data_IF_365250179351
#
_entry.id   IF_365250179351
#
_cell.length_a   1.000
_cell.length_b   1.000
_cell.length_c   1.000
_cell.angle_alpha   90.00
_cell.angle_beta   90.00
_cell.angle_gamma   90.00
#
_symmetry.space_group_name_H-M   'P 1'
#
loop_
_entity.id
_entity.type
_entity.pdbx_description
1 polymer ?
#
# COMPACT_ATOMS: atom_id res chain seq x y z
N UNK A 1 -41.29 63.65 -8.44
CA UNK A 1 -40.71 62.96 -7.44
C UNK A 1 -41.26 61.54 -8.31
N UNK A 2 -40.37 60.60 -8.99
CA UNK A 2 -39.90 59.53 -7.78
C UNK A 2 -40.77 58.52 -8.14
N UNK A 3 -40.11 57.13 -9.24
CA UNK A 3 -40.10 55.97 -8.88
C UNK A 3 -39.80 55.21 -9.69
N UNK A 4 -38.33 55.09 -9.65
CA UNK A 4 -37.38 54.26 -10.47
C UNK A 4 -37.71 52.73 -9.89
N UNK A 5 -38.15 52.30 -10.97
CA UNK A 5 -38.49 50.47 -10.86
C UNK A 5 -36.97 49.69 -10.89
N UNK A 6 -36.59 48.82 -9.60
CA UNK A 6 -35.42 48.18 -9.11
C UNK A 6 -35.94 47.04 -9.20
N UNK A 7 -35.61 46.72 -10.57
CA UNK A 7 -35.74 44.60 -10.80
C UNK A 7 -34.38 44.48 -10.36
N UNK A 8 -34.48 43.86 -9.42
CA UNK A 8 -33.79 42.64 -8.72
C UNK A 8 -33.45 41.65 -9.47
N UNK A 9 -32.71 41.20 -9.87
CA UNK A 9 -32.62 40.00 -10.68
C UNK A 9 -32.04 38.64 -9.52
N UNK A 10 -33.17 37.97 -9.78
CA UNK A 10 -32.86 37.06 -8.62
C UNK A 10 -31.83 35.78 -9.30
N UNK A 11 -30.48 36.14 -9.04
CA UNK A 11 -29.34 35.13 -9.72
C UNK A 11 -29.49 34.04 -8.99
N UNK A 12 -30.07 32.78 -9.11
CA UNK A 12 -30.02 31.74 -8.90
C UNK A 12 -28.78 31.10 -9.40
N UNK A 13 -27.79 30.45 -8.21
CA UNK A 13 -26.80 30.21 -8.51
C UNK A 13 -26.94 28.58 -8.61
N UNK A 14 -27.10 28.31 -9.88
CA UNK A 14 -27.59 26.80 -10.26
C UNK A 14 -26.14 25.59 -9.89
N UNK A 15 -26.43 24.89 -9.03
CA UNK A 15 -25.01 24.62 -8.80
C UNK A 15 -24.22 23.68 -10.54
N UNK A 16 -23.03 24.17 -9.81
CA UNK A 16 -22.07 23.71 -10.79
C UNK A 16 -21.78 21.91 -10.59
N UNK A 17 -22.52 21.47 -12.19
CA UNK A 17 -22.22 20.50 -12.19
C UNK A 17 -20.90 19.55 -12.22
N UNK A 18 -20.58 18.94 -11.98
CA UNK A 18 -19.28 17.83 -11.90
C UNK A 18 -19.41 17.95 -13.61
N UNK A 19 -18.09 17.97 -14.28
CA UNK A 19 -17.92 18.38 -15.77
C UNK A 19 -16.73 17.63 -15.89
N UNK A 20 -16.31 16.99 -17.37
CA UNK A 20 -15.74 16.54 -17.52
C UNK A 20 -14.76 17.41 -18.13
N UNK A 21 -13.19 17.69 -18.21
CA UNK A 21 -12.23 18.64 -18.61
C UNK A 21 -11.47 17.79 -19.46
N UNK A 22 -11.31 17.87 -20.47
CA UNK A 22 -10.15 16.89 -21.99
C UNK A 22 -9.31 18.02 -22.00
N UNK A 23 -7.81 17.17 -21.42
CA UNK A 23 -6.84 17.81 -22.04
C UNK A 23 -6.38 17.08 -22.95
N UNK A 24 -5.85 18.09 -24.21
CA UNK A 24 -5.18 17.92 -25.57
C UNK A 24 -3.95 18.90 -26.06
N UNK A 25 -3.63 18.81 -26.92
CA UNK A 25 -1.90 18.99 -27.25
C UNK A 25 -2.77 20.63 -28.64
N UNK A 26 -2.63 21.72 -28.19
CA UNK A 26 -3.50 22.79 -28.89
C UNK A 26 -4.58 22.95 -28.22
N UNK A 27 -5.41 22.28 -27.08
CA UNK A 27 -6.42 22.05 -26.68
C UNK A 27 -6.93 23.46 -26.98
N UNK A 28 -8.25 23.95 -27.12
CA UNK A 28 -9.11 25.37 -27.16
C UNK A 28 -10.42 24.81 -26.65
N UNK A 29 -10.69 25.89 -26.10
CA UNK A 29 -12.45 26.18 -25.32
C UNK A 29 -13.46 25.24 -26.34
N UNK A 30 -14.15 24.07 -25.77
CA UNK A 30 -13.73 23.81 -24.40
C UNK A 30 -12.87 23.04 -23.66
N UNK A 31 -11.87 22.47 -24.80
CA UNK A 31 -11.02 21.46 -24.28
C UNK A 31 -9.30 22.31 -23.29
N UNK A 32 -8.60 22.18 -23.01
CA UNK A 32 -7.81 22.54 -22.04
C UNK A 32 -5.96 22.28 -22.46
N UNK A 33 -5.73 23.50 -23.35
CA UNK A 33 -3.86 22.91 -23.61
C UNK A 33 -3.13 22.40 -22.87
N UNK A 34 -3.23 22.40 -21.28
CA UNK A 34 -2.35 21.50 -20.19
C UNK A 34 -2.87 21.31 -19.63
N UNK A 35 -2.80 20.40 -18.46
CA UNK A 35 -2.98 20.03 -17.69
C UNK A 35 -3.08 20.71 -16.39
N UNK A 36 -2.36 21.40 -15.51
CA UNK A 36 -2.73 23.10 -14.69
C UNK A 36 -3.98 23.47 -15.10
N UNK A 37 -3.54 24.06 -16.59
CA UNK A 37 -5.12 24.78 -16.99
C UNK A 37 -6.71 24.01 -16.41
N UNK A 38 -6.44 23.13 -16.79
CA UNK A 38 -7.87 22.36 -16.78
C UNK A 38 -7.98 21.96 -15.38
N UNK A 39 -7.18 21.50 -14.41
CA UNK A 39 -6.85 21.93 -12.86
C UNK A 39 -7.34 23.30 -12.28
N UNK A 40 -7.12 24.39 -12.81
CA UNK A 40 -7.73 25.37 -12.10
C UNK A 40 -8.61 26.32 -13.12
N UNK A 41 -9.42 25.71 -13.83
CA UNK A 41 -10.94 25.64 -14.30
C UNK A 41 -11.42 25.17 -13.75
N UNK A 42 -10.97 23.70 -12.55
CA UNK A 42 -11.95 22.73 -11.93
C UNK A 42 -12.39 23.04 -10.89
N UNK A 43 -13.72 22.72 -10.73
CA UNK A 43 -14.45 22.27 -9.20
C UNK A 43 -14.90 21.44 -8.33
N UNK A 44 -14.92 21.00 -7.24
CA UNK A 44 -15.07 19.75 -6.78
C UNK A 44 -16.14 18.62 -7.59
N UNK A 45 -15.39 17.80 -7.86
CA UNK A 45 -16.45 16.71 -8.66
C UNK A 45 -16.10 16.38 -9.90
N UNK A 46 -15.33 17.12 -10.75
CA UNK A 46 -15.03 17.65 -11.75
C UNK A 46 -13.62 16.59 -11.63
N UNK A 47 -13.62 15.50 -13.44
CA UNK A 47 -12.93 14.75 -14.06
C UNK A 47 -11.72 15.56 -14.98
N UNK A 48 -10.57 14.99 -15.06
CA UNK A 48 -9.73 15.54 -16.00
C UNK A 48 -9.32 14.42 -16.86
N UNK A 49 -9.85 14.45 -17.94
CA UNK A 49 -9.45 13.30 -18.72
C UNK A 49 -8.45 13.58 -19.66
N UNK A 50 -7.28 13.38 -19.64
CA UNK A 50 -6.26 13.54 -20.57
C UNK A 50 -5.83 12.70 -21.77
N UNK A 51 -5.79 13.49 -22.73
CA UNK A 51 -5.18 12.78 -24.10
C UNK A 51 -3.38 12.99 -23.92
N UNK A 52 -3.40 11.71 -24.38
CA UNK A 52 -1.64 11.69 -24.32
C UNK A 52 -0.91 12.46 -25.90
N UNK A 53 -0.07 13.19 -25.73
CA UNK A 53 0.81 13.92 -26.84
C UNK A 53 1.35 13.06 -28.11
N UNK A 54 1.53 13.36 -29.16
CA UNK A 54 1.85 12.32 -30.13
C UNK A 54 3.27 11.97 -29.63
N UNK A 55 3.23 10.82 -29.95
CA UNK A 55 4.62 10.17 -29.60
C UNK A 55 4.60 9.84 -27.83
N UNK A 56 3.42 9.78 -26.75
CA UNK A 56 3.47 9.30 -25.50
C UNK A 56 4.51 10.15 -24.44
N UNK A 57 4.75 11.61 -25.72
CA UNK A 57 5.69 12.54 -25.12
C UNK A 57 4.54 12.72 -23.37
N UNK A 58 5.50 12.88 -22.44
CA UNK A 58 4.81 13.42 -21.06
C UNK A 58 4.89 14.65 -20.88
N UNK A 59 3.51 15.35 -20.49
CA UNK A 59 3.02 16.13 -19.89
C UNK A 59 4.15 16.70 -18.82
N UNK A 60 4.89 18.04 -19.09
CA UNK A 60 6.36 18.35 -18.28
C UNK A 60 5.09 19.28 -17.40
N UNK A 61 4.76 19.27 -16.47
CA UNK A 61 4.53 19.82 -15.49
C UNK A 61 4.50 19.89 -14.22
N UNK A 62 4.39 20.90 -12.46
CA UNK A 62 4.19 20.32 -11.79
C UNK A 62 2.35 20.73 -11.08
N UNK A 63 1.99 20.05 -10.51
CA UNK A 63 0.32 20.08 -10.63
C UNK A 63 0.11 20.28 -8.95
N UNK A 64 -0.74 21.58 -8.68
CA UNK A 64 -1.47 21.21 -7.23
C UNK A 64 -2.68 20.98 -7.23
N UNK A 65 -2.80 20.25 -6.36
CA UNK A 65 -4.66 19.96 -6.43
C UNK A 65 -5.48 20.72 -5.42
N UNK A 66 -6.39 21.28 -5.63
CA UNK A 66 -7.46 22.50 -5.06
C UNK A 66 -8.65 22.05 -4.82
N UNK A 67 -8.97 21.06 -5.57
CA UNK A 67 -10.19 20.96 -5.53
C UNK A 67 -10.37 18.67 -5.40
N UNK A 68 -11.71 18.21 -5.17
CA UNK A 68 -12.26 17.28 -5.46
C UNK A 68 -11.91 16.58 -6.51
N UNK A 69 -11.13 16.15 -7.27
CA UNK A 69 -10.30 15.44 -8.69
C UNK A 69 -10.50 14.27 -8.97
N UNK A 70 -11.09 13.81 -10.32
CA UNK A 70 -10.57 12.53 -10.69
C UNK A 70 -9.64 12.75 -12.26
N UNK A 71 -8.32 12.14 -12.34
CA UNK A 71 -7.48 12.39 -13.53
C UNK A 71 -7.54 10.71 -14.23
N UNK A 72 -8.12 10.79 -15.61
CA UNK A 72 -8.22 9.79 -16.07
C UNK A 72 -7.17 9.91 -17.35
N UNK A 73 -6.49 8.49 -18.03
CA UNK A 73 -6.31 8.88 -19.68
C UNK A 73 -7.80 8.80 -20.38
N UNK A 74 -7.83 9.45 -21.68
CA UNK A 74 -8.96 9.56 -22.87
C UNK A 74 -9.04 8.35 -23.35
N UNK A 75 -7.81 7.32 -23.63
CA UNK A 75 -7.54 6.15 -24.08
C UNK A 75 -7.99 5.18 -22.68
N UNK A 76 -9.19 4.14 -23.20
CA UNK A 76 -9.12 3.18 -22.60
C UNK A 76 -7.58 2.04 -22.68
N UNK A 77 -7.71 1.44 -21.42
CA UNK A 77 -6.51 0.75 -21.29
C UNK A 77 -5.28 1.21 -21.50
N UNK A 78 -5.18 2.62 -21.26
CA UNK A 78 -3.83 3.39 -21.70
C UNK A 78 -4.00 4.30 -20.28
N UNK A 79 -2.13 4.07 -20.02
CA UNK A 79 -2.16 5.52 -18.85
C UNK A 79 -1.65 6.77 -19.81
N UNK A 80 -1.58 8.08 -19.02
CA UNK A 80 -1.98 9.36 -19.49
C UNK A 80 -0.11 9.54 -18.59
N UNK A 81 0.47 10.26 -19.83
CA UNK A 81 1.90 10.13 -19.56
C UNK A 81 2.58 11.52 -18.84
N UNK A 82 3.32 11.71 -17.75
CA UNK A 82 3.25 13.08 -16.82
C UNK A 82 4.75 13.24 -16.75
N UNK A 83 5.44 13.86 -16.00
CA UNK A 83 6.68 14.37 -15.56
C UNK A 83 6.64 15.68 -14.95
N UNK A 84 6.63 15.33 -13.50
CA UNK A 84 6.41 16.48 -12.60
C UNK A 84 5.53 15.87 -11.30
N UNK A 85 5.68 16.67 -10.35
CA UNK A 85 5.57 16.84 -9.03
C UNK A 85 3.50 16.77 -9.20
N UNK A 86 2.89 16.69 -8.68
CA UNK A 86 1.47 16.22 -8.43
C UNK A 86 1.45 16.62 -6.41
N UNK A 87 1.39 17.78 -6.06
CA UNK A 87 0.68 17.86 -4.52
C UNK A 87 -1.01 18.46 -4.65
N UNK A 88 -0.63 17.26 -3.68
CA UNK A 88 -2.19 17.36 -3.04
C UNK A 88 -2.40 18.12 -1.43
N UNK A 89 -3.22 19.03 -1.58
CA UNK A 89 -3.66 20.39 -0.65
C UNK A 89 -4.90 19.63 -0.16
N UNK A 90 -4.70 19.44 1.70
CA UNK A 90 -5.34 18.90 2.06
C UNK A 90 -6.31 20.04 2.49
N UNK A 91 -7.76 19.63 2.51
CA UNK A 91 -8.88 19.81 3.12
C UNK A 91 -10.02 18.96 3.62
N UNK A 92 -10.89 19.55 4.05
CA UNK A 92 -12.11 18.62 5.02
C UNK A 92 -12.97 18.25 4.13
N UNK A 93 -13.40 16.69 3.87
CA UNK A 93 -14.28 16.29 2.38
C UNK A 93 -13.64 15.92 1.22
N UNK A 94 -12.21 16.67 0.79
CA UNK A 94 -11.69 16.56 -0.19
C UNK A 94 -11.11 14.89 -0.56
N UNK A 95 -11.74 14.60 -2.03
CA UNK A 95 -11.82 13.27 -2.60
C UNK A 95 -10.72 13.47 -3.61
N UNK A 96 -9.89 12.87 -3.73
CA UNK A 96 -8.23 13.25 -5.12
C UNK A 96 -8.07 11.90 -5.51
N UNK A 97 -8.63 11.72 -6.81
CA UNK A 97 -8.48 9.96 -7.41
C UNK A 97 -7.69 10.06 -8.78
N UNK A 98 -6.19 9.61 -8.71
CA UNK A 98 -5.71 9.24 -9.90
C UNK A 98 -5.51 7.78 -10.72
N UNK A 99 -6.32 7.68 -11.89
CA UNK A 99 -6.07 5.94 -12.01
C UNK A 99 -5.20 6.21 -13.62
N UNK A 100 -4.20 5.56 -13.60
CA UNK A 100 -3.13 5.54 -15.07
C UNK A 100 -2.46 6.03 -15.10
N UNK A 101 -1.98 6.97 -14.23
CA UNK A 101 -0.31 7.89 -14.49
C UNK A 101 0.68 7.36 -14.62
N UNK A 102 1.14 7.88 -15.70
CA UNK A 102 2.94 7.17 -15.96
C UNK A 102 3.48 8.36 -15.85
N UNK A 103 4.17 8.49 -14.68
CA UNK A 103 4.98 9.43 -14.19
C UNK A 103 6.41 9.35 -14.40
N UNK A 104 7.05 9.78 -15.65
CA UNK A 104 8.55 9.43 -16.07
C UNK A 104 9.74 9.87 -14.90
N UNK A 105 8.94 11.06 -14.23
CA UNK A 105 10.00 12.06 -13.16
C UNK A 105 9.21 12.29 -12.50
N UNK A 106 9.16 12.34 -11.17
CA UNK A 106 8.36 13.11 -10.41
C UNK A 106 7.63 12.23 -9.18
N UNK A 107 6.39 12.60 -8.67
CA UNK A 107 5.73 11.63 -7.77
C UNK A 107 4.10 12.48 -7.85
N UNK A 108 3.96 12.06 -6.07
CA UNK A 108 2.63 12.73 -5.41
C UNK A 108 3.18 13.22 -3.90
N UNK A 109 2.87 13.91 -3.30
CA UNK A 109 3.05 14.96 -2.32
C UNK A 109 1.80 15.15 -1.81
N UNK A 110 1.81 15.30 -0.18
CA UNK A 110 0.90 15.84 0.18
C UNK A 110 1.40 17.33 0.83
N UNK A 111 0.14 18.40 0.94
CA UNK A 111 0.49 19.99 1.76
C UNK A 111 -0.44 19.97 2.54
N UNK A 112 -0.31 20.23 3.75
CA UNK A 112 -1.15 19.37 5.12
C UNK A 112 -2.19 20.66 5.05
N UNK A 113 -3.25 20.19 5.37
CA UNK A 113 -4.35 20.99 6.19
C UNK A 113 -6.04 20.57 6.29
N UNK A 114 -6.56 21.13 6.66
CA UNK A 114 -7.83 20.33 7.23
C UNK A 114 -7.70 19.90 8.54
N UNK A 115 -8.87 18.63 8.39
CA UNK A 115 -9.01 17.67 9.88
C UNK A 115 -8.45 16.57 9.69
N UNK A 116 -7.75 16.05 10.62
CA UNK A 116 -7.65 14.40 10.50
C UNK A 116 -8.24 13.65 9.49
N UNK A 117 -7.50 13.44 8.80
CA UNK A 117 -7.99 12.36 7.57
C UNK A 117 -9.11 12.92 7.13
N UNK A 118 -9.07 13.90 6.24
CA UNK A 118 -9.85 14.70 6.23
C UNK A 118 -10.33 14.99 4.72
N UNK A 119 -9.02 14.46 3.75
CA UNK A 119 -8.43 14.08 2.57
C UNK A 119 -8.30 12.73 2.42
N UNK A 120 -9.17 12.21 1.23
CA UNK A 120 -9.11 10.82 0.61
C UNK A 120 -8.12 11.13 -0.19
N UNK A 121 -7.29 10.33 -0.96
CA UNK A 121 -6.34 9.73 -2.40
C UNK A 121 -6.72 8.54 -2.15
N UNK A 122 -6.76 8.69 -3.30
CA UNK A 122 -6.64 6.97 -4.64
C UNK A 122 -6.04 7.33 -5.04
N UNK A 123 -4.73 6.70 -5.76
CA UNK A 123 -3.68 6.29 -5.94
C UNK A 123 -3.78 5.00 -7.15
N UNK A 124 -4.44 4.43 -8.43
CA UNK A 124 -4.39 3.17 -9.04
C UNK A 124 -4.33 3.32 -10.23
N UNK A 125 -3.33 1.96 -10.01
CA UNK A 125 -3.17 1.39 -11.78
C UNK A 125 -2.03 2.36 -12.16
N UNK A 126 -1.10 2.87 -11.34
CA UNK A 126 -0.62 3.81 -11.75
C UNK A 126 1.36 3.45 -11.75
N UNK A 127 2.24 4.38 -12.47
CA UNK A 127 3.36 3.75 -12.96
C UNK A 127 3.88 4.60 -12.51
N UNK A 128 4.90 4.84 -11.24
CA UNK A 128 6.39 6.05 -11.48
C UNK A 128 7.77 5.31 -11.09
N UNK A 129 8.36 6.07 -12.51
CA UNK A 129 9.38 5.25 -13.33
C UNK A 129 11.04 6.35 -11.92
N UNK A 130 10.71 7.07 -11.44
CA UNK A 130 12.08 7.87 -10.66
C UNK A 130 11.18 8.57 -9.84
N UNK A 131 10.51 7.83 -8.36
CA UNK A 131 9.35 8.89 -8.23
C UNK A 131 9.06 8.10 -6.83
N UNK A 132 8.30 8.95 -5.60
CA UNK A 132 7.86 8.45 -4.43
C UNK A 132 6.32 8.72 -4.00
N UNK A 133 5.54 8.49 -3.33
CA UNK A 133 4.40 8.50 -3.28
C UNK A 133 4.62 9.26 -1.32
N UNK A 134 4.89 10.24 -1.39
CA UNK A 134 5.11 10.79 0.18
C UNK A 134 3.58 11.26 0.78
N UNK A 135 2.74 10.78 1.09
CA UNK A 135 1.76 10.85 1.86
C UNK A 135 1.07 10.70 2.88
N UNK A 136 2.21 11.24 3.87
CA UNK A 136 2.70 10.87 5.10
C UNK A 136 2.16 12.15 6.27
N UNK A 137 1.16 12.69 6.04
CA UNK A 137 0.15 13.34 6.80
C UNK A 137 -0.99 12.72 7.30
N UNK A 138 -1.34 13.62 8.57
CA UNK A 138 -2.46 12.92 9.26
C UNK A 138 -3.83 13.20 9.16
N UNK A 139 -4.00 14.26 8.37
CA UNK A 139 -4.57 14.59 7.35
C UNK A 139 -5.68 13.97 5.99
N UNK A 140 -4.55 13.03 5.76
CA UNK A 140 -5.14 12.25 4.81
C UNK A 140 -5.38 10.48 4.97
N UNK A 141 -6.19 10.30 4.18
CA UNK A 141 -6.59 9.02 4.16
C UNK A 141 -6.06 8.13 2.67
N UNK A 142 -5.18 7.13 2.43
CA UNK A 142 -4.79 7.16 0.95
C UNK A 142 -4.67 5.18 0.85
N UNK A 143 -5.49 5.25 -0.27
CA UNK A 143 -5.50 4.38 -0.82
C UNK A 143 -4.17 4.27 -2.42
N UNK A 144 -3.14 3.38 -2.13
CA UNK A 144 -2.18 3.11 -3.16
C UNK A 144 -2.69 1.73 -3.84
N UNK A 145 -2.94 1.47 -4.44
CA UNK A 145 -3.56 0.38 -4.94
C UNK A 145 -2.83 0.18 -6.76
N UNK A 146 -2.20 -1.05 -7.27
CA UNK A 146 -1.78 -1.83 -8.18
C UNK A 146 -0.60 -1.07 -8.75
N UNK A 147 -0.33 -0.20 -7.70
CA UNK A 147 0.84 0.73 -8.46
C UNK A 147 2.30 0.58 -8.58
N UNK A 148 3.47 0.66 -9.87
CA UNK A 148 4.32 0.35 -9.93
C UNK A 148 5.55 1.76 -9.71
N UNK A 149 6.44 1.14 -8.66
CA UNK A 149 7.31 2.32 -7.97
C UNK A 149 8.71 1.78 -8.69
N UNK A 150 9.26 2.15 -9.86
CA UNK A 150 10.53 2.18 -10.12
C UNK A 150 11.30 3.39 -9.59
N UNK A 151 12.53 2.83 -8.58
CA UNK A 151 13.33 4.00 -7.92
C UNK A 151 12.04 4.26 -6.95
N UNK A 152 11.07 4.01 -6.18
CA UNK A 152 10.64 4.91 -5.46
C UNK A 152 9.98 4.29 -3.85
N UNK A 153 9.24 4.80 -3.61
CA UNK A 153 8.84 4.07 -2.01
C UNK A 153 7.23 4.66 -1.90
N UNK A 154 6.57 4.69 -0.89
CA UNK A 154 5.51 4.92 -0.51
C UNK A 154 5.59 5.10 1.10
N UNK A 155 4.92 6.25 1.32
CA UNK A 155 4.60 6.95 2.56
C UNK A 155 3.10 7.48 2.91
N UNK A 156 2.82 7.06 4.01
CA UNK A 156 1.33 7.05 4.66
C UNK A 156 1.44 7.28 6.07
N UNK A 157 0.82 8.46 5.97
CA UNK A 157 -0.53 7.61 7.53
C UNK A 157 -1.23 6.84 7.61
N UNK A 158 -2.47 7.03 7.02
CA UNK A 158 -3.74 6.17 7.32
C UNK A 158 -3.83 5.81 5.78
N UNK A 159 -4.79 4.79 5.65
CA UNK A 159 -4.79 4.05 4.50
C UNK A 159 -4.34 2.96 4.13
N UNK A 160 -4.33 2.28 2.82
CA UNK A 160 -4.07 1.17 2.53
C UNK A 160 -2.85 0.81 1.22
N UNK A 161 -1.50 0.13 1.42
CA UNK A 161 -1.04 -0.62 0.46
C UNK A 161 -0.96 -1.52 -0.20
N UNK A 162 -1.76 -2.05 -1.48
CA UNK A 162 -2.13 -3.20 -2.05
C UNK A 162 -2.04 -3.48 -3.32
N UNK A 163 -1.85 -4.59 -3.61
CA UNK A 163 -1.15 -5.41 -4.90
C UNK A 163 0.30 -4.38 -5.53
N UNK A 164 1.15 -3.84 -5.27
CA UNK A 164 2.11 -2.91 -5.75
C UNK A 164 3.50 -3.81 -5.71
N UNK A 165 3.93 -3.51 -6.88
CA UNK A 165 5.74 -3.66 -7.07
C UNK A 165 6.65 -2.06 -7.02
N UNK A 166 7.33 -2.20 -5.97
CA UNK A 166 8.04 -1.30 -5.33
C UNK A 166 9.44 -1.52 -5.48
N UNK A 167 10.11 -1.04 -5.69
CA UNK A 167 11.66 -0.76 -6.03
C UNK A 167 11.93 0.40 -5.60
N UNK A 168 12.42 0.07 -3.90
CA UNK A 168 12.90 1.34 -3.15
C UNK A 168 14.29 1.04 -3.36
N UNK A 169 15.21 0.19 -3.89
CA UNK A 169 16.45 -0.69 -3.74
C UNK A 169 17.52 0.57 -4.50
N UNK A 170 17.29 1.83 -4.63
CA UNK A 170 18.22 2.92 -4.88
C UNK A 170 17.56 4.31 -4.32
N UNK A 171 16.55 4.44 -3.42
CA UNK A 171 15.89 5.36 -2.49
C UNK A 171 16.25 5.19 -1.37
N UNK A 172 16.69 6.32 -0.36
CA UNK A 172 17.38 6.27 0.69
C UNK A 172 16.04 6.69 2.04
N UNK A 173 15.18 5.69 1.79
CA UNK A 173 13.88 5.62 2.92
C UNK A 173 13.12 3.68 2.71
N UNK A 174 12.54 3.80 3.85
CA UNK A 174 11.59 2.40 3.60
C UNK A 174 11.18 2.23 2.50
N UNK A 175 10.96 0.95 1.46
CA UNK A 175 10.00 0.45 0.72
C UNK A 175 8.56 0.89 1.15
N UNK A 176 8.20 0.54 1.95
CA UNK A 176 6.32 1.30 2.47
C UNK A 176 7.07 1.66 3.63
N UNK A 177 6.43 2.90 4.43
CA UNK A 177 6.87 3.61 5.13
C UNK A 177 4.82 3.87 6.04
N UNK A 178 4.70 3.66 7.37
CA UNK A 178 3.52 4.11 7.76
C UNK A 178 3.79 4.72 9.60
N UNK A 179 3.94 5.83 9.63
CA UNK A 179 3.83 6.70 10.82
C UNK A 179 2.96 7.49 11.34
N UNK A 180 1.77 7.18 11.64
CA UNK A 180 0.40 7.95 11.68
C UNK A 180 1.10 8.64 12.80
N UNK A 181 1.14 10.45 12.68
CA UNK A 181 1.77 11.34 14.15
C UNK A 181 0.09 11.57 15.09
N UNK A 182 0.58 11.33 15.88
CA UNK A 182 -1.13 11.58 16.74
C UNK A 182 -1.20 10.45 18.17
N UNK A 183 -2.36 11.42 18.99
CA UNK A 183 -2.66 10.41 20.20
C UNK A 183 -3.96 9.70 20.27
N UNK A 184 -4.77 9.89 19.39
CA UNK A 184 -5.90 9.34 18.98
C UNK A 184 -5.99 8.30 18.63
N UNK A 185 -6.64 7.24 19.37
CA UNK A 185 -6.93 5.46 19.12
C UNK A 185 -7.93 5.91 18.10
N UNK A 186 -7.33 5.39 16.64
CA UNK A 186 -8.60 4.92 15.26
C UNK A 186 -8.30 3.96 15.12
N UNK A 187 -9.26 2.38 15.59
CA UNK A 187 -9.02 1.48 14.93
C UNK A 187 -9.08 1.07 13.99
N UNK A 188 -9.63 1.82 12.79
CA UNK A 188 -8.70 1.33 11.45
C UNK A 188 -8.16 0.71 11.07
N UNK A 189 -8.35 -0.33 9.88
CA UNK A 189 -6.98 -0.91 9.25
C UNK A 189 -6.45 -0.35 8.60
N UNK A 190 -5.31 -0.73 8.87
CA UNK A 190 -4.04 -0.34 7.49
C UNK A 190 -3.59 -1.32 7.10
N UNK A 191 -4.06 -1.77 5.64
CA UNK A 191 -3.85 -3.48 4.98
C UNK A 191 -2.77 -2.46 4.19
N UNK A 192 -1.26 -4.08 4.55
CA UNK A 192 -0.02 -3.82 3.67
C UNK A 192 -0.24 -5.39 3.34
N UNK A 193 -1.28 -5.33 1.93
CA UNK A 193 -1.03 -7.12 1.45
C UNK A 193 -0.78 -6.93 -0.04
N UNK A 194 -0.55 -7.85 -0.46
CA UNK A 194 -0.24 -8.54 -1.79
C UNK A 194 1.02 -7.61 -2.39
N UNK A 195 1.76 -7.12 -1.99
CA UNK A 195 2.70 -6.18 -2.46
C UNK A 195 4.34 -6.98 -2.82
N UNK A 196 4.79 -6.47 -3.62
CA UNK A 196 6.30 -6.97 -3.98
C UNK A 196 7.22 -5.28 -3.71
N UNK A 197 8.06 -6.18 -2.82
CA UNK A 197 8.64 -4.74 -2.53
C UNK A 197 10.15 -4.76 -1.99
N UNK A 198 11.30 -4.52 -2.86
CA UNK A 198 12.50 -4.41 -2.95
C UNK A 198 13.30 -3.49 -1.96
N UNK A 199 13.70 -3.18 -1.06
CA UNK A 199 14.93 -2.07 -0.31
C UNK A 199 16.15 -1.72 -0.35
N UNK A 200 16.45 -0.70 -0.23
CA UNK A 200 18.14 -1.07 -0.21
C UNK A 200 18.94 -1.21 1.06
N UNK A 201 19.82 -1.25 1.20
CA UNK A 201 20.69 -2.04 2.62
C UNK A 201 20.58 -0.93 3.33
N UNK A 202 20.26 -0.58 4.97
CA UNK A 202 20.19 0.59 5.71
C UNK A 202 18.55 1.19 5.72
N UNK A 203 17.97 0.39 5.04
CA UNK A 203 16.19 0.96 5.24
C UNK A 203 15.45 -0.50 5.14
N UNK A 204 14.40 -0.53 5.64
CA UNK A 204 12.98 -1.78 5.84
C UNK A 204 12.54 -2.01 4.38
N UNK A 205 11.90 -3.15 3.73
CA UNK A 205 11.16 -3.34 2.94
C UNK A 205 10.10 -2.69 3.40
N UNK A 206 9.48 -3.02 5.11
CA UNK A 206 7.83 -2.51 5.59
C UNK A 206 8.36 -1.94 6.91
N UNK A 207 8.59 -0.26 7.18
CA UNK A 207 8.40 -0.07 8.33
C UNK A 207 6.84 0.40 8.86
N UNK A 208 6.78 0.34 9.84
CA UNK A 208 5.33 0.40 10.63
C UNK A 208 5.79 1.31 12.03
N UNK A 209 5.30 2.53 12.25
CA UNK A 209 5.30 2.94 13.69
C UNK A 209 4.14 3.19 14.09
N UNK A 210 3.40 2.71 14.83
CA UNK A 210 2.04 3.49 15.05
C UNK A 210 1.68 2.75 16.35
N UNK A 211 1.02 3.62 17.02
CA UNK A 211 0.29 3.14 18.24
C UNK A 211 -1.40 3.60 18.43
N UNK A 212 -1.92 3.61 16.87
CA UNK A 212 -3.66 3.94 16.89
C UNK A 212 -4.13 3.68 16.25
N UNK A 213 -3.51 2.36 15.34
CA UNK A 213 -4.12 1.89 13.95
C UNK A 213 -4.31 0.28 14.30
N UNK A 214 -4.97 -0.67 14.01
CA UNK A 214 -5.06 -2.40 13.79
C UNK A 214 -3.93 -2.53 12.26
N UNK A 215 -2.65 -2.68 12.09
CA UNK A 215 -1.82 -2.72 10.79
C UNK A 215 -2.20 -4.60 10.61
N UNK A 216 -2.47 -5.11 9.23
CA UNK A 216 -2.25 -6.10 8.61
C UNK A 216 -1.35 -6.41 7.45
N UNK A 217 0.57 -6.87 7.86
CA UNK A 217 1.21 -7.12 6.76
C UNK A 217 0.97 -8.44 6.38
N UNK A 218 0.13 -8.50 5.08
CA UNK A 218 -0.15 -9.58 4.24
C UNK A 218 0.11 -10.20 2.95
N UNK A 219 0.77 -11.29 3.24
CA UNK A 219 1.30 -12.06 1.67
C UNK A 219 1.82 -10.75 0.86
N UNK A 220 2.86 -10.43 1.33
CA UNK A 220 3.62 -9.25 0.57
C UNK A 220 4.86 -10.51 0.65
N UNK A 221 5.81 -10.22 -0.84
CA UNK A 221 7.05 -10.41 -1.05
C UNK A 221 8.20 -9.67 -0.91
N UNK A 222 8.70 -9.74 0.12
CA UNK A 222 9.94 -8.80 0.31
C UNK A 222 11.29 -9.54 0.16
N UNK A 223 12.20 -8.33 -0.68
CA UNK A 223 13.64 -8.46 -0.53
C UNK A 223 14.67 -7.38 0.06
N UNK A 224 15.56 -7.98 1.12
CA UNK A 224 15.51 -6.53 1.76
C UNK A 224 17.34 -6.80 2.11
N UNK A 225 17.79 -5.76 2.39
CA UNK A 225 19.37 -5.32 2.53
C UNK A 225 19.43 -5.05 4.49
N UNK A 226 18.61 -4.98 4.70
CA UNK A 226 18.82 -4.58 6.34
C UNK A 226 17.74 -5.28 7.46
N UNK A 227 16.16 -4.37 7.29
CA UNK A 227 15.30 -5.42 7.54
C UNK A 227 14.37 -5.38 6.53
N UNK A 228 13.24 -6.61 6.53
CA UNK A 228 12.43 -7.05 5.95
C UNK A 228 10.92 -6.21 6.04
N UNK A 229 10.52 -6.66 7.55
CA UNK A 229 9.44 -5.93 8.31
C UNK A 229 10.25 -5.18 9.32
N UNK A 230 9.94 -3.84 9.80
CA UNK A 230 10.17 -3.32 11.28
C UNK A 230 8.73 -2.90 11.62
N UNK A 231 8.30 -3.52 12.42
CA UNK A 231 7.14 -3.04 13.57
C UNK A 231 8.08 -2.14 14.91
N UNK A 232 7.38 -1.33 14.95
CA UNK A 232 8.07 -0.14 16.28
C UNK A 232 6.95 0.13 17.25
N UNK A 233 6.43 -0.29 18.00
CA UNK A 233 4.86 -0.04 18.20
C UNK A 233 4.01 -1.19 18.14
N UNK A 234 2.85 -0.60 17.87
CA UNK A 234 1.35 -1.44 18.04
C UNK A 234 0.22 -0.96 18.13
N UNK A 235 -1.49 -0.60 18.01
CA UNK A 235 -2.39 -0.22 18.67
C UNK A 235 -2.38 -1.10 20.08
N UNK A 236 -2.88 0.01 21.27
CA UNK A 236 -2.77 -0.36 22.77
C UNK A 236 -4.40 -0.72 22.91
N UNK A 237 -5.18 -1.10 22.35
CA UNK A 237 -6.67 -1.87 22.13
C UNK A 237 -6.54 -3.41 22.34
N UNK A 238 -5.58 -4.19 22.30
CA UNK A 238 -5.71 -5.60 22.53
C UNK A 238 -6.54 -5.97 21.21
N UNK A 239 -6.65 -5.45 19.95
CA UNK A 239 -6.62 -5.53 18.52
C UNK A 239 -5.56 -6.20 18.03
N UNK A 240 -5.61 -7.69 17.78
CA UNK A 240 -4.66 -8.14 17.13
C UNK A 240 -3.66 -7.11 15.91
N UNK A 241 -3.05 -6.70 15.79
CA UNK A 241 -1.96 -6.63 14.28
C UNK A 241 -1.58 -7.84 14.02
N UNK A 242 -1.58 -8.43 12.67
CA UNK A 242 -1.42 -9.42 11.93
C UNK A 242 -0.42 -9.49 11.26
N UNK A 243 0.94 -10.18 11.10
CA UNK A 243 1.88 -10.46 9.96
C UNK A 243 1.86 -11.61 9.37
N UNK A 244 1.03 -11.97 8.62
CA UNK A 244 0.84 -13.38 7.53
C UNK A 244 1.19 -13.64 6.70
N UNK A 245 1.87 -14.68 6.18
CA UNK A 245 2.19 -15.33 5.18
C UNK A 245 2.82 -14.14 3.87
N UNK A 246 4.12 -13.82 4.55
CA UNK A 246 4.84 -12.76 3.92
C UNK A 246 5.92 -13.68 3.36
N UNK A 247 6.75 -13.48 2.36
CA UNK A 247 7.42 -14.46 2.04
C UNK A 247 8.96 -13.37 1.85
N UNK A 248 10.06 -13.47 2.57
CA UNK A 248 10.98 -12.43 3.06
C UNK A 248 12.35 -12.60 2.56
N UNK A 249 13.02 -12.18 1.87
CA UNK A 249 14.43 -12.81 1.70
C UNK A 249 15.55 -11.45 2.21
N UNK A 250 16.65 -11.93 2.45
CA UNK A 250 17.70 -10.85 2.57
C UNK A 250 18.51 -11.26 1.40
N UNK A 251 18.56 -10.52 0.82
CA UNK A 251 19.18 -10.68 -0.79
C UNK A 251 20.61 -9.88 -0.71
N UNK A 252 20.68 -9.17 0.04
CA UNK A 252 22.08 -8.35 0.59
C UNK A 252 22.25 -7.85 1.86
N UNK A 253 23.14 -7.25 1.88
CA UNK A 253 23.82 -6.86 3.41
C UNK A 253 24.83 -6.18 3.50
N UNK A 254 25.01 -5.48 4.77
CA UNK A 254 26.20 -4.78 5.64
C UNK A 254 26.44 -4.98 6.80
N UNK A 255 25.17 -5.35 7.51
CA UNK A 255 25.57 -5.50 8.91
C UNK A 255 24.69 -6.71 9.21
N UNK A 256 24.13 -6.67 10.30
CA UNK A 256 23.08 -8.19 10.75
C UNK A 256 21.84 -7.09 9.79
N UNK A 257 21.58 -8.58 9.48
CA UNK A 257 19.74 -8.64 8.55
C UNK A 257 18.53 -8.86 9.31
N UNK A 258 17.47 -8.43 9.22
CA UNK A 258 16.49 -8.89 9.97
C UNK A 258 15.13 -9.25 8.95
N UNK A 259 15.06 -10.49 8.89
CA UNK A 259 13.72 -11.10 8.08
C UNK A 259 12.42 -10.05 8.83
N UNK A 260 11.75 -10.11 10.00
CA UNK A 260 11.01 -9.73 10.75
C UNK A 260 11.67 -9.22 11.74
N UNK A 261 11.28 -7.87 12.48
CA UNK A 261 11.85 -7.35 13.37
C UNK A 261 10.89 -6.50 14.22
N UNK A 262 10.45 -6.89 15.69
CA UNK A 262 9.72 -5.96 16.39
C UNK A 262 10.35 -5.61 17.50
N UNK A 263 9.83 -4.26 17.37
CA UNK A 263 10.92 -3.33 18.80
C UNK A 263 9.97 -2.55 19.21
N UNK A 264 9.97 -2.52 20.50
CA UNK A 264 9.33 -1.30 21.41
C UNK A 264 7.72 -1.25 20.88
N UNK A 265 7.24 -2.53 21.23
CA UNK A 265 5.51 -2.88 21.05
C UNK A 265 5.38 -2.33 22.61
N UNK A 266 3.61 -1.48 22.50
CA UNK A 266 2.93 -1.00 23.00
C UNK A 266 2.53 -1.90 24.46
N UNK A 267 2.38 -1.53 25.28
CA UNK A 267 2.14 -2.07 26.58
C UNK A 267 0.06 -2.30 25.93
N UNK A 268 -0.45 -3.70 26.13
CA UNK A 268 -1.76 -4.18 25.37
C UNK A 268 -1.51 -3.92 24.01
N UNK A 269 -0.46 -4.12 22.87
CA UNK A 269 -0.80 -4.48 22.21
C UNK A 269 -0.63 -5.87 21.79
N UNK A 270 -1.21 -6.83 20.44
CA UNK A 270 -1.62 -7.83 20.17
C UNK A 270 -0.37 -8.18 18.97
N UNK A 271 0.66 -9.22 18.75
CA UNK A 271 1.22 -9.16 17.53
C UNK A 271 0.87 -10.42 17.04
N UNK A 272 -0.06 -11.15 16.03
CA UNK A 272 0.35 -12.25 15.35
C UNK A 272 1.28 -12.47 14.23
N UNK A 273 2.41 -13.32 14.31
CA UNK A 273 3.02 -13.49 13.54
C UNK A 273 3.22 -15.32 12.97
N UNK A 274 2.69 -15.11 11.55
CA UNK A 274 2.32 -16.66 11.81
C UNK A 274 2.25 -16.72 9.88
N UNK A 275 3.06 -17.95 9.52
CA UNK A 275 3.01 -18.73 8.21
C UNK A 275 4.09 -17.60 7.29
N UNK A 276 4.83 -17.09 7.63
CA UNK A 276 5.74 -16.43 7.49
C UNK A 276 6.78 -17.16 6.56
N UNK A 277 7.41 -16.86 5.85
CA UNK A 277 9.02 -17.35 4.94
C UNK A 277 9.98 -16.79 5.17
N UNK A 278 10.82 -17.35 5.65
CA UNK A 278 12.19 -16.03 5.75
C UNK A 278 13.16 -16.92 5.46
N UNK A 279 13.86 -16.35 4.30
CA UNK A 279 15.35 -17.16 4.14
C UNK A 279 15.87 -15.88 3.69
N UNK A 280 17.54 -16.47 2.89
CA UNK A 280 18.36 -15.57 2.83
C UNK A 280 19.53 -16.12 1.41
N UNK A 281 19.91 -14.89 0.88
CA UNK A 281 20.94 -15.35 -0.29
C UNK A 281 22.33 -14.66 0.10
N UNK A 282 21.98 -13.68 1.05
CA UNK A 282 23.15 -12.94 1.61
C UNK A 282 24.14 -14.15 3.04
N UNK A 283 25.73 -13.78 3.02
CA UNK A 283 25.85 -14.65 3.72
C UNK A 283 26.82 -14.01 5.14
N UNK A 284 26.07 -13.04 5.37
CA UNK A 284 26.87 -12.97 6.90
C UNK A 284 25.59 -12.86 7.92
N UNK A 285 25.59 -12.71 9.22
CA UNK A 285 24.75 -12.34 10.50
C UNK A 285 23.13 -12.18 9.84
N UNK A 286 22.49 -13.40 10.05
CA UNK A 286 20.73 -12.69 10.06
C UNK A 286 20.25 -13.19 10.77
N UNK A 287 18.97 -13.03 11.20
CA UNK A 287 17.64 -13.27 12.42
C UNK A 287 16.53 -13.38 11.59
N UNK A 288 15.79 -14.78 11.70
CA UNK A 288 14.79 -14.64 10.63
C UNK A 288 13.58 -14.02 11.42
N UNK A 289 13.03 -14.35 12.66
CA UNK A 289 11.86 -13.63 13.69
C UNK A 289 12.66 -12.68 14.68
N UNK A 290 12.71 -11.28 14.98
CA UNK A 290 13.61 -11.21 15.94
C UNK A 290 12.31 -10.10 17.20
N UNK A 291 13.14 -10.45 17.93
CA UNK A 291 12.94 -9.50 19.51
C UNK A 291 13.47 -8.77 19.95
N UNK A 292 13.43 -7.54 19.28
CA UNK A 292 14.21 -6.53 20.25
C UNK A 292 14.01 -5.44 21.43
N UNK A 293 14.90 -4.81 22.27
CA UNK A 293 14.39 -4.43 22.98
C UNK A 293 13.01 -3.42 23.13
N UNK A 294 12.70 -3.30 24.19
CA UNK A 294 11.58 -1.90 24.62
C UNK A 294 10.50 -2.79 24.45
N UNK A 295 9.79 -4.26 24.14
CA UNK A 295 8.30 -5.00 24.04
C UNK A 295 7.77 -5.19 25.35
N UNK A 296 6.45 -4.53 25.07
CA UNK A 296 5.60 -4.58 26.49
C UNK A 296 4.51 -5.20 25.58
N UNK A 297 4.19 -5.05 24.20
CA UNK A 297 3.31 -6.01 24.01
C UNK A 297 2.99 -7.94 24.47
N UNK A 298 1.97 -8.33 23.63
CA UNK A 298 1.85 -9.74 23.71
C UNK A 298 2.55 -10.17 22.23
N UNK A 299 3.27 -10.99 22.17
CA UNK A 299 3.86 -11.12 20.99
C UNK A 299 3.74 -12.85 20.40
N UNK A 300 3.22 -12.73 19.96
CA UNK A 300 2.51 -13.99 19.38
C UNK A 300 3.13 -14.74 18.38
N UNK A 301 4.44 -15.64 18.04
CA UNK A 301 5.37 -16.34 17.08
C UNK A 301 5.51 -17.87 16.68
N UNK A 302 4.30 -18.35 16.10
CA UNK A 302 4.12 -19.48 15.28
C UNK A 302 3.71 -19.85 13.96
N UNK A 303 3.64 -21.06 13.58
CA UNK A 303 3.76 -21.18 12.25
C UNK A 303 4.69 -20.81 11.00
N UNK A 304 5.54 -20.07 11.34
CA UNK A 304 6.33 -19.54 10.91
C UNK A 304 7.51 -20.73 9.90
N UNK A 305 8.03 -20.62 9.07
CA UNK A 305 9.25 -21.59 7.88
C UNK A 305 10.17 -20.80 8.09
N UNK A 306 11.43 -20.96 8.48
CA UNK A 306 12.41 -20.15 8.75
C UNK A 306 13.44 -20.89 7.83
N UNK A 307 14.67 -20.59 6.92
CA UNK A 307 15.41 -21.77 6.56
C UNK A 307 16.74 -21.87 7.78
N UNK A 308 17.25 -22.98 7.20
CA UNK A 308 17.97 -23.56 7.92
C UNK A 308 19.78 -22.79 7.89
N UNK A 309 19.60 -22.26 6.94
CA UNK A 309 20.57 -20.94 6.70
C UNK A 309 20.29 -19.70 7.61
N UNK A 310 19.62 -19.59 8.07
CA UNK A 310 19.67 -18.36 9.02
C UNK A 310 20.33 -18.19 10.37
N UNK A 311 21.21 -17.36 10.42
CA UNK A 311 21.85 -17.63 11.81
C UNK A 311 21.21 -17.60 13.26
N UNK A 312 19.99 -16.58 13.46
CA UNK A 312 19.13 -16.76 14.44
C UNK A 312 17.96 -17.22 14.05
N UNK A 313 17.10 -18.31 13.94
CA UNK A 313 15.73 -18.16 13.28
C UNK A 313 14.63 -17.36 13.77
N UNK A 314 14.57 -17.80 14.80
CA UNK A 314 13.54 -17.48 15.88
C UNK A 314 14.21 -16.81 17.52
N UNK A 315 13.86 -15.44 17.51
CA UNK A 315 14.58 -14.67 19.33
C UNK A 315 14.09 -15.92 20.17
N UNK A 316 14.76 -15.61 21.56
CA UNK A 316 14.05 -16.14 22.72
C UNK A 316 12.99 -14.64 23.69
N UNK A 317 11.83 -15.35 23.98
CA UNK A 317 10.72 -14.41 24.65
C UNK A 317 9.18 -13.89 23.76
N UNK A 318 9.37 -15.03 22.70
CA UNK A 318 7.92 -14.62 21.73
C UNK A 318 7.17 -15.69 22.79
N UNK A 319 5.50 -15.91 22.71
CA UNK A 319 4.68 -16.68 22.96
C UNK A 319 4.74 -17.55 21.74
N UNK A 320 4.71 -18.95 21.69
CA UNK A 320 4.16 -19.87 20.42
C UNK A 320 5.81 -20.20 19.99
N UNK A 321 7.20 -19.96 20.61
CA UNK A 321 8.08 -19.69 19.73
C UNK A 321 8.49 -21.13 18.98
N UNK A 322 8.24 -21.72 20.00
CA UNK A 322 8.51 -23.44 19.44
C UNK A 322 7.97 -24.39 18.32
N UNK A 323 6.46 -23.23 18.08
CA UNK A 323 5.98 -24.10 16.98
C UNK A 323 6.13 -23.53 15.22
N UNK A 324 7.36 -22.66 15.19
CA UNK A 324 8.07 -22.67 14.06
C UNK A 324 8.75 -23.72 13.68
N UNK A 325 9.33 -23.85 12.14
CA UNK A 325 9.90 -24.48 11.54
C UNK A 325 11.12 -23.66 11.30
N UNK A 326 12.54 -24.33 11.84
CA UNK A 326 13.27 -23.74 11.22
C UNK A 326 14.87 -24.30 10.75
N UNK A 327 14.71 -25.80 10.64
CA UNK A 327 15.66 -27.04 10.29
C UNK A 327 15.10 -27.64 8.75
N UNK A 328 14.87 -26.90 7.83
CA UNK A 328 14.68 -26.79 6.35
C UNK A 328 15.44 -26.15 5.99
N UNK A 329 15.71 -26.33 4.45
CA UNK A 329 16.52 -25.47 3.14
C UNK A 329 14.82 -24.63 2.64
N UNK A 330 15.35 -23.37 2.74
CA UNK A 330 13.77 -22.92 1.63
C UNK A 330 14.99 -22.42 0.24
N UNK A 331 14.64 -22.58 -0.57
CA UNK A 331 14.95 -22.55 -1.75
C UNK A 331 13.16 -21.63 -2.62
N UNK A 332 13.95 -20.23 -2.65
CA UNK A 332 12.64 -19.37 -3.89
C UNK A 332 13.39 -19.02 -5.56
N UNK A 333 12.37 -19.01 -6.48
CA UNK A 333 12.37 -18.54 -7.53
C UNK A 333 12.86 -16.78 -7.57
N UNK A 334 12.88 -16.18 -8.38
CA UNK A 334 13.36 -14.77 -8.71
C UNK A 334 12.16 -14.53 -8.17
N UNK A 335 10.82 -14.69 -8.52
CA UNK A 335 9.54 -13.73 -8.22
C UNK A 335 9.00 -14.16 -6.65
N UNK A 336 9.66 -15.14 -5.81
CA UNK A 336 9.66 -15.36 -4.56
C UNK A 336 8.60 -16.66 -4.55
N UNK A 337 8.47 -17.23 -5.26
CA UNK A 337 7.37 -18.57 -5.39
C UNK A 337 8.90 -19.85 -4.78
N UNK A 338 8.32 -20.77 -4.81
CA UNK A 338 9.22 -21.51 -4.24
C UNK A 338 9.37 -22.57 -5.38
N UNK A 339 10.75 -22.85 -5.37
CA UNK A 339 11.58 -23.80 -6.71
C UNK A 339 11.92 -25.56 -6.50
N UNK A 340 11.71 -25.13 -5.21
CA UNK A 340 11.41 -26.89 -3.74
C UNK A 340 10.68 -26.59 -3.10
N UNK A 341 9.43 -27.55 -2.84
CA UNK A 341 8.36 -27.45 -2.05
C UNK A 341 8.56 -27.42 -0.67
N UNK A 342 9.34 -27.88 -0.64
CA UNK A 342 10.07 -28.30 0.86
C UNK A 342 8.99 -28.19 2.13
N UNK A 343 9.16 -27.67 3.07
CA UNK A 343 7.95 -28.00 4.58
C UNK A 343 6.64 -26.70 4.48
N UNK A 344 7.29 -25.75 3.01
CA UNK A 344 6.16 -24.76 3.02
C UNK A 344 5.05 -24.85 2.32
N UNK A 345 4.90 -25.83 1.54
CA UNK A 345 3.66 -25.84 0.81
C UNK A 345 3.15 -27.37 1.93
N UNK A 346 1.75 -26.69 1.84
CA UNK A 346 0.98 -27.47 3.20
C UNK A 346 1.58 -27.41 4.30
N UNK A 347 1.99 -26.30 4.19
CA UNK A 347 2.82 -26.38 5.96
C UNK A 347 2.73 -24.99 6.93
N UNK A 348 1.43 -24.49 6.54
CA UNK A 348 1.24 -23.10 6.86
C UNK A 348 0.02 -23.45 8.11
N UNK A 349 -0.55 -22.94 8.93
CA UNK A 349 -1.61 -23.07 10.08
C UNK A 349 -2.71 -23.46 9.36
N UNK A 350 -3.46 -24.52 9.99
CA UNK A 350 -4.39 -25.28 9.48
C UNK A 350 -5.83 -24.93 9.69
N UNK A 351 -5.62 -23.29 10.03
CA UNK A 351 -7.01 -22.86 9.90
C UNK A 351 -7.76 -22.37 9.22
N UNK A 352 -8.97 -22.58 8.56
CA UNK A 352 -9.85 -22.49 7.58
C UNK A 352 -9.51 -21.00 6.99
N UNK A 353 -9.07 -19.86 7.79
CA UNK A 353 -8.62 -18.74 7.21
C UNK A 353 -7.40 -19.12 6.10
N UNK A 354 -6.82 -20.05 5.91
CA UNK A 354 -5.92 -20.09 5.82
C UNK A 354 -5.48 -20.86 4.47
N UNK A 355 -6.27 -21.67 4.53
CA UNK A 355 -6.94 -23.06 3.34
C UNK A 355 -6.53 -21.86 2.09
N UNK A 356 -5.77 -22.98 0.93
CA UNK A 356 -5.56 -22.03 -0.13
C UNK A 356 -7.16 -22.36 -1.01
N UNK A 357 -7.35 -22.02 -2.53
CA UNK A 357 -8.34 -22.02 -3.30
C UNK A 357 -8.56 -23.60 -3.58
N UNK A 358 -7.45 -24.57 -3.40
CA UNK A 358 -7.85 -26.36 -3.30
C UNK A 358 -8.38 -26.42 -2.43
N UNK A 359 -8.50 -25.88 -1.63
CA UNK A 359 -9.28 -25.75 0.51
C UNK A 359 -8.53 -27.30 0.72
N UNK A 360 -6.97 -27.33 0.55
CA UNK A 360 -6.28 -27.71 1.31
C UNK A 360 -5.42 -27.04 2.40
N UNK A 361 -4.76 -27.71 3.26
CA UNK A 361 -3.44 -27.08 4.13
C UNK A 361 -2.99 -25.67 3.41
N UNK A 362 -3.22 -24.74 4.31
CA UNK A 362 -2.06 -23.70 3.80
C UNK A 362 -0.74 -22.97 3.34
N UNK A 363 -0.63 -23.19 2.05
CA UNK A 363 1.28 -23.07 1.99
C UNK A 363 1.56 -21.71 2.99
N UNK A 364 2.57 -21.80 3.41
CA UNK A 364 3.29 -20.68 4.19
C UNK A 364 4.10 -19.57 2.91
N UNK A 365 3.73 -18.64 3.36
CA UNK A 365 4.70 -17.24 2.24
C UNK A 365 3.49 -16.66 1.51
N UNK A 366 3.72 -15.83 0.75
CA UNK A 366 3.27 -15.02 0.06
C UNK A 366 2.09 -15.16 -1.26
N UNK A 367 2.31 -16.46 -1.10
CA UNK A 367 1.48 -16.89 -2.47
C UNK A 367 0.53 -18.58 -2.11
N UNK A 368 0.92 -18.47 -0.78
CA UNK A 368 -0.62 -19.29 0.32
C UNK A 368 -1.77 -18.39 0.83
N UNK A 369 -2.69 -18.84 1.10
CA UNK A 369 -3.78 -18.59 1.81
C UNK A 369 -4.74 -17.61 0.54
N UNK A 370 -5.69 -17.05 1.35
CA UNK A 370 -7.20 -16.16 0.18
C UNK A 370 -6.43 -15.09 -0.21
N UNK A 371 -5.59 -14.29 0.78
CA UNK A 371 -4.47 -13.23 -0.35
C UNK A 371 -3.43 -13.45 -0.99
N UNK A 372 -3.09 -14.56 -1.84
CA UNK A 372 -2.30 -15.33 -2.76
C UNK A 372 -1.74 -14.02 -3.72
N UNK A 373 -0.50 -13.76 -3.87
CA UNK A 373 0.38 -12.84 -4.81
C UNK A 373 -0.38 -13.04 -5.88
N UNK A 374 -0.46 -13.86 -6.22
CA UNK A 374 -1.41 -14.27 -7.73
C UNK A 374 -2.45 -13.13 -7.96
N UNK A 375 -3.64 -13.20 -6.80
CA UNK A 375 -4.57 -11.88 -6.87
C UNK A 375 -4.39 -10.99 -7.54
N UNK A 376 -2.77 -10.31 -7.09
CA UNK A 376 -2.42 -8.90 -7.48
C UNK A 376 -1.73 -8.96 -8.53
N UNK A 377 -0.77 -10.18 -9.06
CA UNK A 377 0.26 -9.53 -10.15
C UNK A 377 0.03 -10.94 -11.06
N UNK A 378 0.36 -10.82 -12.40
CA UNK A 378 0.65 -9.01 -13.05
C UNK A 378 -0.72 -7.92 -12.94
N UNK A 379 0.76 -6.88 -12.73
CA UNK A 379 -0.26 -5.52 -13.00
C UNK A 379 -0.29 -5.37 -14.21
N UNK A 380 -1.30 -3.88 -14.52
CA UNK A 380 -1.38 -2.98 -15.74
C UNK A 380 -1.84 -3.78 -16.73
N UNK A 381 -2.89 -5.14 -17.08
CA UNK A 381 -3.18 -5.82 -17.83
C UNK A 381 -4.17 -5.01 -18.48
N UNK A 382 -4.59 -3.83 -18.33
CA UNK A 382 -5.66 -3.01 -18.70
C UNK A 382 -7.10 -3.22 -18.72
N UNK A 383 -7.34 -3.99 -17.50
CA UNK A 383 -8.64 -5.05 -17.54
C UNK A 383 -9.59 -4.31 -16.06
N UNK A 384 -10.43 -4.25 -15.82
CA UNK A 384 -10.87 -4.17 -14.60
C UNK A 384 -10.66 -5.09 -13.40
N UNK A 385 -10.87 -4.46 -12.36
CA UNK A 385 -9.69 -5.42 -11.28
C UNK A 385 -10.74 -5.42 -9.91
N UNK A 386 -11.12 -6.40 -9.34
CA UNK A 386 -11.31 -6.48 -7.85
C UNK A 386 -10.26 -6.67 -7.05
N UNK A 387 -9.89 -5.70 -6.19
CA UNK A 387 -8.83 -6.01 -5.62
C UNK A 387 -8.56 -6.08 -4.02
N UNK A 388 -9.61 -5.85 -3.59
CA UNK A 388 -9.96 -6.81 -2.22
C UNK A 388 -11.21 -6.81 -1.82
N UNK A 389 -11.59 -8.10 -1.59
CA UNK A 389 -13.05 -8.71 -1.15
C UNK A 389 -13.27 -8.35 0.70
N UNK A 390 -13.67 -7.92 1.21
CA UNK A 390 -14.01 -8.54 2.59
C UNK A 390 -15.01 -9.25 2.99
N UNK A 391 -15.20 -10.27 3.72
CA UNK A 391 -16.14 -11.50 3.93
C UNK A 391 -16.06 -11.99 5.05
N UNK A 392 -16.82 -12.56 5.59
CA UNK A 392 -16.60 -13.77 6.78
C UNK A 392 -16.31 -14.59 6.25
N UNK A 393 -14.96 -15.45 6.73
CA UNK A 393 -14.10 -16.65 6.69
C UNK A 393 -15.39 -17.88 6.90
N UNK A 394 -16.09 -17.77 7.51
CA UNK A 394 -17.21 -18.80 8.11
C UNK A 394 -18.40 -18.27 8.30
N UNK A 395 -19.34 -18.64 7.29
CA UNK A 395 -20.86 -18.30 7.48
C UNK A 395 -21.40 -19.37 8.15
N UNK A 396 -22.15 -19.07 9.43
CA UNK A 396 -22.88 -19.99 10.40
C UNK A 396 -24.23 -19.81 9.59
N UNK A 397 -25.16 -21.01 9.57
CA UNK A 397 -26.45 -21.19 9.24
C UNK A 397 -26.90 -20.03 10.11
N UNK A 398 -28.08 -19.48 9.42
CA UNK A 398 -28.97 -18.02 10.13
C UNK A 398 -27.74 -17.04 10.12
N UNK A 399 -26.81 -16.75 9.98
CA UNK A 399 -25.94 -15.52 9.88
C UNK A 399 -26.28 -14.84 8.35
N UNK A 400 -26.12 -13.62 8.30
CA UNK A 400 -26.16 -12.48 7.32
C UNK A 400 -24.77 -12.61 6.62
N UNK A 401 -24.74 -12.88 5.08
CA UNK A 401 -22.95 -12.92 4.39
C UNK A 401 -23.07 -11.61 4.61
N UNK A 402 -22.15 -10.72 4.78
CA UNK A 402 -21.83 -9.50 4.20
C UNK A 402 -20.50 -9.43 3.63
N UNK A 403 -20.51 -8.74 2.03
CA UNK A 403 -19.27 -9.29 1.24
C UNK A 403 -19.26 -7.07 0.80
N UNK A 404 -17.79 -7.18 1.25
CA UNK A 404 -17.47 -5.87 1.00
C UNK A 404 -16.15 -5.68 -0.64
N UNK A 405 -15.83 -5.19 -1.52
CA UNK A 405 -15.55 -5.19 -2.60
C UNK A 405 -15.03 -3.61 -2.66
N UNK A 406 -13.36 -3.72 -3.14
CA UNK A 406 -12.63 -2.63 -3.46
C UNK A 406 -12.27 -3.19 -5.21
N UNK A 407 -12.88 -1.89 -5.72
CA UNK A 407 -12.38 -2.35 -7.52
C UNK A 407 -12.02 -0.98 -7.82
N UNK A 408 -11.00 -1.28 -9.28
CA UNK A 408 -11.20 -0.25 -10.06
C UNK A 408 -11.54 -0.89 -11.36
N UNK A 409 -11.31 0.17 -12.34
CA UNK A 409 -11.50 0.22 -13.90
C UNK A 409 -10.75 1.11 -15.04
N UNK A 410 -9.99 0.62 -15.88
CA UNK A 410 -9.33 1.70 -16.41
C UNK A 410 -9.80 2.21 -17.43
#
# INVERSE_FOLDING_TARGET
>A
MRSILIAQALVTTLPLLATDRVVEEFGQSPAYPNITSAVNASVDGDRIIIKNRAGNIPWIENITVNASLQFLSFENDDFFYVQGLYTINGATGREVTIVGMYNTSGGVNVNAGGTLRGTTVNLVDSWFVNGSLLLDSPEFDVDVIGCTLQNGSVAIDFGNVVGCDIDASQVNAPGIEVTPGGSSPQLDTCALVGNKVKSIVSYEGIFVNTGTQVVHIRNNYIQHGWMGIEVYGGNSASVQNLIWNNTIIAYTGQFSTYGINLANTNAGSIWEVMNNVVTRTWSGTNRGINNDSGNQGQINVYFNHISDNVSIPVSTGFTFAANNTSDQPITLNADGTFNSPGACIDGGNPAPVFYDLDLTAGDAGAYGGSYTLNNFHPMHTGAARVVLTAHPFNVRSGSTLRVKGLSYDR
#
